data_IF_138972424162
#
_entry.id   IF_138972424162
#
_cell.length_a   1.000
_cell.length_b   1.000
_cell.length_c   1.000
_cell.angle_alpha   90.00
_cell.angle_beta   90.00
_cell.angle_gamma   90.00
#
_symmetry.space_group_name_H-M   'P 1'
#
loop_
_entity.id
_entity.type
_entity.pdbx_description
1 polymer ?
#
# COMPACT_ATOMS: atom_id res chain seq x y z
N UNK A 1 3.69 13.80 14.30
CA UNK A 1 5.24 13.29 13.31
C UNK A 1 4.24 12.73 11.96
N UNK A 2 4.51 13.10 10.64
CA UNK A 2 4.52 12.88 9.57
C UNK A 2 5.20 11.43 8.80
N UNK A 3 4.77 10.32 9.08
CA UNK A 3 5.30 9.28 8.60
C UNK A 3 5.25 8.91 7.11
N UNK A 4 6.15 8.41 6.25
CA UNK A 4 6.21 8.49 4.74
C UNK A 4 5.19 7.38 4.17
N UNK A 5 5.10 6.54 5.18
CA UNK A 5 3.82 5.61 4.61
C UNK A 5 2.70 6.01 4.87
N UNK A 6 2.08 6.89 5.94
CA UNK A 6 1.15 7.92 6.49
C UNK A 6 1.03 8.93 5.74
N UNK A 7 1.62 9.28 5.12
CA UNK A 7 1.80 10.81 4.31
C UNK A 7 1.35 10.10 3.02
N UNK A 8 1.58 8.74 2.13
CA UNK A 8 1.45 8.03 1.26
C UNK A 8 -0.07 7.78 1.45
N UNK A 9 -0.45 7.36 2.25
CA UNK A 9 -2.00 6.82 2.59
C UNK A 9 -2.89 7.77 2.15
N UNK A 10 -2.41 9.47 3.32
CA UNK A 10 -3.05 9.97 3.13
C UNK A 10 -3.45 10.88 1.98
N UNK A 11 -2.67 11.08 1.18
CA UNK A 11 -2.56 11.39 -0.70
C UNK A 11 -3.59 10.50 -0.88
N UNK A 12 -3.22 8.90 -1.12
CA UNK A 12 -4.72 8.18 -1.54
C UNK A 12 -6.06 8.16 -1.44
N UNK A 13 -6.23 8.75 -0.01
CA UNK A 13 -7.50 9.21 0.96
C UNK A 13 -8.04 10.34 0.47
N UNK A 14 -7.07 11.09 -0.04
CA UNK A 14 -8.00 12.49 -1.01
C UNK A 14 -9.00 12.52 -2.21
N UNK A 15 -9.70 13.11 -1.95
CA UNK A 15 -10.93 13.28 -3.08
C UNK A 15 -10.38 14.17 -4.01
N UNK A 16 -10.24 13.97 -5.38
CA UNK A 16 -10.32 15.37 -6.71
C UNK A 16 -11.42 14.80 -7.69
N UNK A 17 -11.54 16.17 -7.90
CA UNK A 17 -12.65 16.12 -9.02
C UNK A 17 -12.34 15.04 -10.58
N UNK A 18 -11.16 15.50 -10.58
CA UNK A 18 -10.60 14.07 -11.59
C UNK A 18 -10.29 12.94 -11.48
N UNK A 19 -11.32 12.07 -10.69
CA UNK A 19 -11.35 11.04 -10.43
C UNK A 19 -12.81 10.13 -11.11
N UNK A 20 -13.61 11.05 -11.94
CA UNK A 20 -14.23 10.79 -12.82
C UNK A 20 -14.05 9.92 -14.18
N UNK A 21 -12.96 10.53 -14.70
CA UNK A 21 -12.39 9.84 -15.70
C UNK A 21 -12.10 8.57 -15.46
N UNK A 22 -11.41 8.33 -14.75
CA UNK A 22 -10.74 7.26 -14.27
C UNK A 22 -11.54 5.98 -13.61
N UNK A 23 -12.99 6.64 -12.86
CA UNK A 23 -13.86 5.83 -12.56
C UNK A 23 -14.91 5.34 -13.79
N UNK A 24 -14.89 6.13 -15.22
CA UNK A 24 -15.63 5.87 -16.17
C UNK A 24 -14.43 4.39 -16.88
N UNK A 25 -13.06 4.64 -16.85
CA UNK A 25 -12.24 3.55 -17.14
C UNK A 25 -12.32 2.01 -16.56
N UNK A 26 -12.83 2.56 -14.83
CA UNK A 26 -12.57 1.10 -14.42
C UNK A 26 -14.18 0.68 -15.10
N UNK A 27 -15.20 1.41 -14.64
CA UNK A 27 -16.59 0.63 -15.73
C UNK A 27 -16.32 0.29 -16.47
N UNK A 28 -15.90 0.51 -17.48
CA UNK A 28 -15.33 0.00 -18.74
C UNK A 28 -15.28 -1.82 -18.57
N UNK A 29 -14.45 -2.21 -17.41
CA UNK A 29 -13.94 -3.21 -16.95
C UNK A 29 -15.01 -4.21 -16.76
N UNK A 30 -15.62 -5.33 -17.16
CA UNK A 30 -16.53 -6.14 -16.75
C UNK A 30 -16.46 -6.77 -15.54
N UNK A 31 -15.00 -6.81 -14.81
CA UNK A 31 -14.66 -7.70 -13.98
C UNK A 31 -14.76 -6.55 -12.50
N UNK A 32 -15.18 -4.87 -12.49
CA UNK A 32 -15.31 -4.64 -11.65
C UNK A 32 -16.80 -4.76 -11.35
N UNK A 33 -17.71 -5.33 -10.71
CA UNK A 33 -19.34 -5.38 -10.12
C UNK A 33 -19.52 -3.82 -10.05
N UNK A 34 -20.80 -3.53 -10.81
CA UNK A 34 -21.26 -2.12 -10.04
C UNK A 34 -21.35 -0.95 -9.03
N UNK A 35 -20.23 -1.83 -8.19
CA UNK A 35 -20.47 -1.55 -6.52
C UNK A 35 -19.30 -0.14 -6.76
N UNK A 36 -20.13 0.89 -6.01
CA UNK A 36 -19.58 2.23 -7.04
C UNK A 36 -18.24 2.37 -5.63
N UNK A 37 -17.85 1.83 -4.31
CA UNK A 37 -16.71 1.32 -3.65
C UNK A 37 -15.45 0.99 -4.23
N UNK A 38 -15.78 -0.13 -5.05
CA UNK A 38 -14.83 -0.63 -5.80
C UNK A 38 -14.50 0.29 -6.49
N UNK A 39 -15.17 0.98 -7.72
CA UNK A 39 -15.08 1.51 -8.40
C UNK A 39 -14.25 2.71 -8.14
N UNK A 40 -14.14 3.24 -7.10
CA UNK A 40 -13.58 4.41 -6.51
C UNK A 40 -12.01 4.01 -6.04
N UNK A 41 -12.08 2.59 -5.04
CA UNK A 41 -10.44 1.91 -5.50
C UNK A 41 -9.69 1.68 -6.49
N UNK A 42 -10.78 1.22 -7.68
CA UNK A 42 -10.11 1.35 -8.86
C UNK A 42 -9.85 2.78 -9.95
N UNK A 43 -10.62 3.54 -9.52
CA UNK A 43 -10.18 5.16 -9.90
C UNK A 43 -9.04 5.66 -9.62
N UNK A 44 -9.12 5.51 -8.06
CA UNK A 44 -7.56 6.21 -7.28
C UNK A 44 -6.17 5.28 -7.58
N UNK A 45 -6.55 4.01 -8.02
CA UNK A 45 -5.57 3.39 -8.13
C UNK A 45 -5.52 3.57 -9.60
N UNK A 46 -5.89 3.97 -11.04
CA UNK A 46 -6.03 4.36 -11.85
C UNK A 46 -5.12 5.42 -11.98
N UNK A 47 -5.69 6.65 -11.53
CA UNK A 47 -4.81 7.73 -11.61
C UNK A 47 -3.49 7.96 -10.65
N UNK A 48 -3.82 7.25 -9.49
CA UNK A 48 -2.00 6.88 -9.22
C UNK A 48 -0.94 6.38 -10.18
N UNK A 49 -1.35 5.04 -11.01
CA UNK A 49 -0.18 4.78 -11.87
C UNK A 49 0.44 5.77 -12.87
N UNK A 50 -1.09 6.29 -13.43
CA UNK A 50 -0.86 7.48 -14.73
C UNK A 50 0.30 8.61 -14.49
N UNK A 51 0.40 8.94 -13.14
CA UNK A 51 0.81 9.95 -12.55
C UNK A 51 2.46 9.39 -11.56
N UNK A 52 2.47 7.85 -12.01
CA UNK A 52 3.62 7.26 -11.37
C UNK A 52 4.96 7.49 -11.15
N UNK A 53 5.53 7.83 -12.32
CA UNK A 53 6.97 8.71 -12.17
C UNK A 53 6.59 10.20 -11.14
N UNK A 54 5.59 10.55 -11.04
CA UNK A 54 5.74 11.96 -10.51
C UNK A 54 5.23 11.43 -9.07
N UNK A 55 4.94 10.34 -8.60
CA UNK A 55 4.84 9.65 -7.33
C UNK A 55 5.86 9.26 -6.40
N UNK A 56 6.67 8.15 -7.68
CA UNK A 56 7.59 7.20 -7.21
C UNK A 56 8.98 8.15 -7.34
N UNK A 57 9.28 9.10 -6.22
CA UNK A 57 10.38 9.69 -5.65
C UNK A 57 10.58 9.94 -4.36
N UNK A 58 11.66 11.07 -4.21
CA UNK A 58 12.19 10.43 -2.75
C UNK A 58 12.50 9.66 -2.11
N UNK A 59 12.16 10.11 -0.48
CA UNK A 59 12.31 9.10 0.28
C UNK A 59 11.55 7.36 0.46
N UNK A 60 10.48 7.33 -0.45
CA UNK A 60 9.73 6.14 -0.84
C UNK A 60 9.93 5.35 -2.11
N UNK A 61 10.71 6.38 -2.75
CA UNK A 61 11.29 5.45 -3.80
C UNK A 61 11.39 4.17 -3.50
N UNK A 62 10.83 2.95 -4.87
CA UNK A 62 11.02 1.41 -5.02
C UNK A 62 9.37 0.96 -3.80
N UNK A 63 9.04 1.65 -3.04
CA UNK A 63 8.14 1.17 -1.91
C UNK A 63 6.86 1.53 -2.35
N UNK A 64 6.47 2.61 -3.22
CA UNK A 64 5.26 2.79 -3.73
C UNK A 64 4.32 2.01 -4.20
N UNK A 65 4.87 0.57 -4.98
CA UNK A 65 3.89 -0.57 -5.35
C UNK A 65 3.40 -1.27 -4.25
N UNK A 66 4.42 -1.55 -3.53
CA UNK A 66 3.73 -2.10 -1.96
C UNK A 66 2.93 -1.35 -1.01
N UNK A 67 2.96 -0.25 -0.78
CA UNK A 67 2.17 0.65 0.23
C UNK A 67 0.63 0.50 -0.66
N UNK A 68 0.68 1.01 -2.38
CA UNK A 68 -0.33 0.74 -3.11
C UNK A 68 -1.05 -0.62 -2.52
N UNK A 69 -0.46 -1.49 -2.86
CA UNK A 69 -1.05 -2.91 -2.69
C UNK A 69 -2.18 -2.81 -1.08
N UNK A 70 -1.12 -2.42 -0.04
CA UNK A 70 -1.67 -2.27 1.00
C UNK A 70 -2.72 -1.65 1.43
N UNK A 71 -2.34 -0.53 1.09
CA UNK A 71 -4.11 0.15 1.02
C UNK A 71 -4.75 -0.08 0.18
N UNK A 72 -4.56 -0.72 -0.69
CA UNK A 72 -6.20 -1.34 -1.34
C UNK A 72 -6.55 -2.69 -1.09
N UNK A 73 -5.97 -3.16 -0.36
CA UNK A 73 -6.28 -4.24 0.38
C UNK A 73 -6.96 -4.07 2.12
N UNK A 74 -6.55 -2.75 2.58
CA UNK A 74 -6.95 -2.13 3.33
C UNK A 74 -8.51 -1.60 3.41
N UNK A 75 -8.48 -0.83 2.34
CA UNK A 75 -9.99 -0.52 1.75
C UNK A 75 -10.59 -1.60 1.64
N UNK A 76 -10.37 -2.89 0.89
CA UNK A 76 -11.22 -3.61 0.62
C UNK A 76 -11.88 -4.68 2.07
N UNK A 77 -11.23 -4.46 2.75
CA UNK A 77 -11.29 -5.13 4.18
C UNK A 77 -12.17 -4.17 4.98
N UNK A 78 -12.38 -2.31 4.60
CA UNK A 78 -12.71 -1.72 5.37
C UNK A 78 -14.55 -1.71 5.05
N UNK A 79 -13.94 -2.20 3.83
CA UNK A 79 -15.25 -2.56 2.98
C UNK A 79 -16.29 -3.60 3.43
N UNK A 80 -15.68 -4.56 3.75
CA UNK A 80 -16.00 -5.84 3.74
C UNK A 80 -16.08 -6.60 5.34
N UNK A 81 -16.07 -5.06 6.20
CA UNK A 81 -16.00 -5.81 7.32
C UNK A 81 -15.10 -6.81 8.02
N UNK A 82 -13.68 -6.48 7.08
CA UNK A 82 -12.81 -7.68 7.77
C UNK A 82 -13.04 -8.91 7.25
N UNK A 83 -13.94 -9.47 6.43
CA UNK A 83 -14.00 -10.27 6.05
C UNK A 83 -13.00 -10.96 4.57
N UNK A 84 -11.91 -11.82 5.41
CA UNK A 84 -11.07 -11.54 3.79
C UNK A 84 -11.49 -12.74 3.08
N UNK A 85 -12.55 -13.39 2.50
CA UNK A 85 -13.32 -14.51 2.21
C UNK A 85 -13.96 -13.53 0.90
N UNK A 86 -14.38 -12.41 1.23
CA UNK A 86 -14.81 -11.15 0.25
C UNK A 86 -13.34 -10.40 -0.46
N UNK A 87 -12.10 -10.21 -0.04
CA UNK A 87 -11.56 -9.44 -0.59
C UNK A 87 -10.24 -9.77 -1.38
N UNK A 88 -10.30 -11.55 -1.56
CA UNK A 88 -9.40 -11.79 -2.46
C UNK A 88 -9.90 -11.97 -3.57
N UNK A 89 -11.38 -11.82 -4.16
CA UNK A 89 -12.28 -11.65 -5.26
C UNK A 89 -11.87 -10.75 -5.96
N UNK A 90 -12.21 -9.11 -5.35
CA UNK A 90 -12.29 -8.09 -6.02
C UNK A 90 -10.72 -7.51 -6.00
N UNK A 91 -9.89 -7.93 -5.32
CA UNK A 91 -8.37 -7.63 -5.03
C UNK A 91 -7.94 -8.16 -6.72
N UNK A 92 -8.03 -9.31 -6.98
CA UNK A 92 -7.60 -10.21 -8.39
C UNK A 92 -7.73 -9.65 -9.04
N UNK A 93 -9.54 -8.80 -9.29
CA UNK A 93 -9.79 -8.18 -10.76
C UNK A 93 -9.32 -6.60 -10.51
N UNK A 94 -8.84 -5.74 -9.26
CA UNK A 94 -8.37 -4.79 -9.46
C UNK A 94 -6.90 -5.07 -10.41
N UNK A 95 -6.34 -5.91 -9.65
CA UNK A 95 -4.46 -6.82 -10.62
C UNK A 95 -5.07 -6.80 -12.06
N UNK A 96 -6.28 -7.53 -12.21
CA UNK A 96 -6.21 -8.07 -13.78
C UNK A 96 -6.32 -6.69 -14.61
N UNK A 97 -7.11 -5.93 -13.78
CA UNK A 97 -7.46 -3.92 -14.81
C UNK A 97 -6.06 -3.23 -15.15
N UNK A 98 -5.51 -3.26 -13.92
CA UNK A 98 -4.53 -2.87 -13.68
C UNK A 98 -3.00 -3.26 -15.14
N UNK A 99 -2.86 -4.71 -14.83
CA UNK A 99 -2.08 -5.53 -16.06
C UNK A 99 -2.68 -5.18 -17.44
N UNK A 100 -3.91 -4.30 -17.55
CA UNK A 100 -4.12 -4.15 -18.89
C UNK A 100 -3.83 -2.40 -19.27
N UNK A 101 -4.15 -1.51 -18.44
CA UNK A 101 -4.01 -0.72 -17.85
C UNK A 101 -2.47 -0.08 -18.08
N UNK A 102 -1.65 -1.02 -17.41
CA UNK A 102 -0.18 -0.79 -17.73
C UNK A 102 0.43 -0.70 -19.09
N UNK A 103 -0.58 -1.98 -19.88
CA UNK A 103 -0.21 -2.50 -21.55
C UNK A 103 -0.42 -0.87 -22.06
N UNK A 104 -1.38 -0.03 -21.49
CA UNK A 104 -0.81 1.01 -22.69
C UNK A 104 -0.32 2.52 -21.82
N UNK A 105 0.35 1.99 -20.99
CA UNK A 105 1.55 3.05 -20.33
C UNK A 105 2.59 2.20 -20.88
N UNK A 106 3.38 2.93 -21.75
CA UNK A 106 4.66 2.47 -22.29
C UNK A 106 6.12 1.97 -21.18
N UNK A 107 6.00 1.97 -20.47
CA UNK A 107 6.54 2.15 -19.09
C UNK A 107 6.81 0.73 -18.53
N UNK A 108 8.18 0.12 -18.61
CA UNK A 108 8.37 -1.34 -18.24
C UNK A 108 8.77 -1.08 -16.33
N UNK A 109 8.92 0.18 -15.90
CA UNK A 109 8.67 0.45 -14.33
C UNK A 109 7.21 0.16 -13.94
N UNK A 110 6.44 -0.22 -14.35
CA UNK A 110 4.48 -0.81 -14.16
C UNK A 110 4.78 -2.25 -13.82
N UNK A 111 5.71 -2.97 -14.57
CA UNK A 111 5.32 -4.45 -14.55
C UNK A 111 5.68 -5.36 -13.40
N UNK A 112 5.86 -4.64 -12.38
CA UNK A 112 5.79 -5.33 -11.32
C UNK A 112 4.83 -4.49 -9.55
N UNK A 113 3.88 -3.81 -10.12
CA UNK A 113 3.14 -3.29 -9.73
C UNK A 113 1.70 -4.00 -9.15
N UNK A 114 1.57 -3.95 -7.93
CA UNK A 114 0.57 -5.07 -7.29
C UNK A 114 0.70 -5.88 -7.17
N UNK A 115 1.23 -6.58 -7.26
CA UNK A 115 1.76 -8.44 -7.55
C UNK A 115 0.82 -9.11 -6.55
N UNK A 116 0.60 -10.48 -6.51
CA UNK A 116 -0.21 -11.25 -5.74
C UNK A 116 0.66 -11.27 -4.02
N UNK A 117 -0.75 -10.52 -3.45
CA UNK A 117 -0.32 -10.35 -1.44
C UNK A 117 -1.20 -11.13 -1.27
N UNK A 118 -0.90 -12.37 -0.51
CA UNK A 118 -1.52 -13.33 -0.38
C UNK A 118 -2.71 -12.67 0.94
N UNK A 119 -4.35 -12.29 0.53
CA UNK A 119 -5.21 -12.18 1.62
C UNK A 119 -5.24 -13.48 2.88
N UNK A 120 -4.85 -13.17 3.52
CA UNK A 120 -4.63 -13.22 4.76
C UNK A 120 -6.01 -13.28 5.58
N UNK A 121 -6.18 -14.10 7.22
CA UNK A 121 -7.21 -13.33 7.80
C UNK A 121 -6.72 -11.65 8.14
N UNK A 122 -7.55 -11.00 8.61
CA UNK A 122 -7.37 -9.53 8.76
C UNK A 122 -6.47 -9.13 9.25
N UNK A 123 -6.54 -9.78 10.89
CA UNK A 123 -5.39 -10.01 11.68
C UNK A 123 -3.98 -9.98 11.21
N UNK A 124 -4.03 -10.75 10.83
CA UNK A 124 -2.71 -11.64 9.89
C UNK A 124 -2.21 -10.11 9.31
N UNK A 125 -2.88 -10.08 8.26
CA UNK A 125 -2.20 -8.94 7.18
C UNK A 125 -2.53 -7.55 7.98
N UNK A 126 -2.89 -6.80 8.62
CA UNK A 126 -2.99 -5.61 9.72
C UNK A 126 -1.46 -6.05 10.15
N UNK A 127 -1.26 -7.04 10.82
CA UNK A 127 0.44 -7.23 11.76
C UNK A 127 1.34 -6.79 10.54
N UNK A 128 1.11 -7.73 8.78
CA UNK A 128 2.15 -7.44 8.32
C UNK A 128 2.19 -6.31 7.44
N UNK A 129 1.07 -5.45 7.37
CA UNK A 129 1.14 -4.11 6.64
C UNK A 129 1.51 -3.59 8.03
N UNK A 130 1.57 -3.06 9.47
CA UNK A 130 2.15 -2.52 10.14
C UNK A 130 3.39 -2.49 10.23
N UNK A 131 3.92 -4.00 10.03
CA UNK A 131 5.82 -4.26 10.04
C UNK A 131 6.28 -3.20 9.09
N UNK A 132 5.37 -3.53 7.79
CA UNK A 132 6.02 -2.80 6.84
C UNK A 132 6.23 -1.95 6.83
N UNK A 133 4.76 -0.83 6.70
CA UNK A 133 5.29 0.43 7.23
C UNK A 133 6.00 0.87 8.14
N UNK A 134 6.15 0.27 9.06
CA UNK A 134 7.55 0.50 10.01
C UNK A 134 8.85 0.45 9.24
N UNK A 135 8.84 -0.87 8.35
CA UNK A 135 10.33 -0.79 7.38
C UNK A 135 10.67 0.31 7.14
N UNK A 136 9.65 1.07 6.21
CA UNK A 136 9.21 2.12 5.49
C UNK A 136 9.65 3.41 5.81
N UNK A 137 9.04 3.42 7.38
CA UNK A 137 9.21 5.15 8.33
C UNK A 137 10.43 4.57 9.09
N UNK A 138 11.33 3.30 9.10
CA UNK A 138 12.45 3.57 9.92
C UNK A 138 13.47 4.34 9.64
N UNK A 139 13.77 4.53 8.37
CA UNK A 139 14.81 5.70 8.15
C UNK A 139 13.99 7.43 8.54
N UNK A 140 13.24 7.56 8.43
CA UNK A 140 12.50 9.02 8.95
C UNK A 140 13.07 8.75 10.87
N UNK A 141 13.24 7.82 11.72
CA UNK A 141 13.20 7.68 12.90
C UNK A 141 14.71 8.21 12.93
N UNK A 142 15.67 7.81 12.15
CA UNK A 142 17.21 8.14 12.10
C UNK A 142 17.62 9.21 11.70
N UNK A 143 16.48 9.76 11.04
CA UNK A 143 16.92 11.65 10.73
C UNK A 143 16.17 12.37 11.64
N UNK A 144 15.80 11.93 12.80
CA UNK A 144 15.55 13.54 13.77
C UNK A 144 16.58 14.27 14.40
N UNK A 145 16.69 15.14 14.12
CA UNK A 145 16.55 16.49 14.99
C UNK A 145 16.20 17.09 15.82
N UNK A 146 14.72 16.68 16.19
CA UNK A 146 14.22 17.22 16.94
C UNK A 146 13.38 16.02 18.12
N UNK A 147 14.52 16.07 19.02
CA UNK A 147 13.83 15.62 20.29
C UNK A 147 13.61 15.95 21.57
N UNK A 148 12.01 16.66 21.24
CA UNK A 148 10.98 17.52 22.52
C UNK A 148 10.72 15.73 22.83
N UNK A 149 10.46 16.09 24.13
CA UNK A 149 9.99 15.06 24.81
C UNK A 149 8.79 14.42 24.59
N UNK A 150 7.57 15.64 23.83
CA UNK A 150 6.56 15.00 23.27
C UNK A 150 7.01 14.00 22.39
N UNK A 151 7.27 14.25 21.51
CA UNK A 151 7.83 14.13 20.03
C UNK A 151 8.59 12.24 20.76
N UNK A 152 9.60 12.29 21.68
CA UNK A 152 10.05 11.17 22.19
C UNK A 152 8.77 10.15 22.82
N UNK A 153 8.14 10.75 23.30
CA UNK A 153 6.74 10.12 23.72
C UNK A 153 6.52 9.48 22.55
N UNK A 154 5.88 10.23 21.77
CA UNK A 154 5.19 9.49 20.46
C UNK A 154 5.72 8.56 19.94
N UNK A 155 7.10 8.47 19.69
CA UNK A 155 7.87 6.96 18.73
C UNK A 155 8.26 6.52 19.86
N UNK A 156 8.28 6.50 21.29
CA UNK A 156 8.39 5.36 21.91
C UNK A 156 7.40 4.34 22.52
N UNK A 157 5.94 5.16 22.08
CA UNK A 157 4.81 4.86 22.60
C UNK A 157 4.67 3.63 20.67
N UNK A 158 4.75 4.59 19.57
CA UNK A 158 4.85 3.38 18.09
C UNK A 158 5.96 2.28 18.64
N UNK A 159 7.22 2.68 18.67
CA UNK A 159 7.83 1.38 18.39
C UNK A 159 7.52 0.48 19.10
N UNK A 160 7.56 0.69 20.71
CA UNK A 160 6.63 -0.43 21.57
C UNK A 160 5.63 -1.23 21.02
N UNK A 161 4.58 -0.66 20.17
CA UNK A 161 3.55 -1.76 19.12
C UNK A 161 4.23 -1.97 18.83
N UNK A 162 4.99 -2.09 17.75
CA UNK A 162 5.41 -2.84 16.83
C UNK A 162 6.74 -3.26 17.30
N UNK A 163 7.73 -3.14 17.90
CA UNK A 163 8.28 -4.48 18.55
C UNK A 163 7.97 -5.83 18.57
N UNK A 164 6.96 -6.12 19.02
CA UNK A 164 6.46 -7.52 19.05
C UNK A 164 6.05 -7.77 17.89
N UNK A 165 5.80 -7.53 16.93
CA UNK A 165 5.88 -7.80 15.16
C UNK A 165 6.95 -7.64 14.76
N UNK A 166 8.25 -6.86 14.91
CA UNK A 166 9.24 -7.12 14.80
C UNK A 166 10.26 -8.29 15.11
N UNK A 167 9.82 -8.56 16.26
CA UNK A 167 10.41 -9.91 16.59
C UNK A 167 9.80 -11.00 15.94
N UNK A 168 8.86 -10.88 15.00
CA UNK A 168 8.27 -11.81 14.39
C UNK A 168 8.51 -11.90 12.60
N UNK A 169 9.37 -11.03 12.04
CA UNK A 169 9.55 -10.25 11.06
C UNK A 169 9.49 -11.86 10.46
N UNK A 170 10.57 -12.72 10.44
CA UNK A 170 10.41 -13.60 9.36
C UNK A 170 9.21 -14.42 8.88
N UNK A 171 8.13 -14.44 9.78
CA UNK A 171 7.06 -14.84 9.96
C UNK A 171 5.47 -13.86 9.44
N UNK A 172 5.99 -12.81 9.36
CA UNK A 172 4.86 -11.51 9.01
C UNK A 172 5.14 -11.19 8.10
N UNK A 173 6.36 -10.71 7.96
CA UNK A 173 7.40 -10.23 6.24
C UNK A 173 6.67 -10.39 4.93
N UNK A 174 5.88 -9.69 4.54
CA UNK A 174 5.39 -10.00 3.17
C UNK A 174 6.32 -11.10 2.12
N UNK A 175 6.17 -12.55 2.05
CA UNK A 175 7.66 -13.17 0.67
C UNK A 175 8.03 -12.63 -0.56
N UNK A 176 6.30 -11.81 -0.88
CA UNK A 176 6.54 -11.21 -2.23
C UNK A 176 6.99 -10.18 -2.26
N UNK A 177 7.39 -9.11 -1.40
CA UNK A 177 7.74 -8.13 -0.88
C UNK A 177 9.37 -8.49 -0.74
N UNK A 178 9.66 -9.08 -0.11
CA UNK A 178 11.34 -9.97 0.15
C UNK A 178 11.83 -10.60 -1.40
N UNK A 179 10.95 -11.33 -2.24
CA UNK A 179 11.56 -11.50 -3.37
C UNK A 179 11.78 -10.06 -4.21
N UNK A 180 10.75 -8.70 -4.56
CA UNK A 180 11.23 -8.11 -5.42
C UNK A 180 12.12 -7.27 -4.31
N UNK A 181 12.61 -7.08 -3.04
CA UNK A 181 13.68 -6.32 -2.92
C UNK A 181 14.26 -6.90 -1.19
N UNK A 182 15.31 -7.89 -1.73
CA UNK A 182 16.05 -8.73 -0.90
C UNK A 182 16.77 -7.45 0.40
N UNK A 183 17.05 -6.61 -0.24
CA UNK A 183 18.02 -5.91 -0.08
C UNK A 183 17.81 -4.72 1.19
N UNK A 184 16.09 -3.83 0.94
CA UNK A 184 15.31 -3.87 1.55
C UNK A 184 14.84 -4.52 3.13
N UNK A 185 14.67 -6.23 3.03
CA UNK A 185 14.35 -7.05 3.76
C UNK A 185 15.51 -7.37 4.60
N UNK A 186 16.78 -6.95 4.31
CA UNK A 186 17.71 -7.56 5.24
C UNK A 186 18.07 -5.78 6.14
N UNK A 187 17.90 -4.50 5.05
CA UNK A 187 17.97 -3.45 6.04
C UNK A 187 16.70 -3.33 7.13
N UNK A 188 15.45 -3.94 6.92
CA UNK A 188 14.64 -3.99 7.89
C UNK A 188 14.52 -5.10 9.29
N UNK A 189 15.61 -5.81 8.89
CA UNK A 189 16.26 -7.03 9.86
C UNK A 189 16.95 -6.76 10.35
#
# INVERSE_FOLDING_TARGET
MELPSKIFYSKLNFSDEELKQHEDKCKSYNLINTDSEIIKICAKLVKYLTNYNEQNNGDLKDHHCNLLSLWIIEQLFEKFERKSGKVAVPYNHLRFIINDVIKEFTQSEFDNCLRYVPVSQYVIWKKRKDLYDYCVDYDKFNKLDDFSDKKCQEYEEYINEISPLYNQIETLYIPEYKTMNKDFYEKCR
#
